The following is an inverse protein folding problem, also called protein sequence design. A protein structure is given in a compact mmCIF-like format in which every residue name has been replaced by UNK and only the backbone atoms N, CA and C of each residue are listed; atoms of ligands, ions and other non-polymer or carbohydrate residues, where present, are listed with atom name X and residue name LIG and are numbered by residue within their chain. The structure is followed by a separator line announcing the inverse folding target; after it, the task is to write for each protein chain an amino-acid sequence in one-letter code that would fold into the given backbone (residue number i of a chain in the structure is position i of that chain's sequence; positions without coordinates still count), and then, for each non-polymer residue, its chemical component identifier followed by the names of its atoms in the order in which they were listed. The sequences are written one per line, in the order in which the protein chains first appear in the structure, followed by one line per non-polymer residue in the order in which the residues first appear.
data_IF_356912906264
#
_entry.id   IF_356912906264
#
_cell.length_a   1.000
_cell.length_b   1.000
_cell.length_c   1.000
_cell.angle_alpha   90.00
_cell.angle_beta   90.00
_cell.angle_gamma   90.00
#
_symmetry.space_group_name_H-M   'P 1'
#
loop_
_entity.id
_entity.type
_entity.pdbx_description
1 polymer ?
#
# COMPACT_ATOMS: atom_id res chain seq x y z
N UNK A 1 -3.44 -13.32 -27.72
CA UNK A 1 -3.01 -12.30 -26.86
C UNK A 1 -3.27 -12.62 -25.15
N UNK A 2 -4.37 -12.94 -24.42
CA UNK A 2 -4.73 -12.68 -23.01
C UNK A 2 -3.46 -13.90 -22.60
N UNK A 3 -3.73 -15.24 -23.09
CA UNK A 3 -2.66 -15.97 -22.66
C UNK A 3 -1.80 -15.66 -22.50
N UNK A 4 -0.41 -14.63 -23.66
CA UNK A 4 0.88 -14.29 -23.67
C UNK A 4 1.00 -13.53 -22.32
N UNK A 5 0.26 -12.95 -22.19
CA UNK A 5 0.18 -11.49 -21.00
C UNK A 5 0.27 -12.19 -19.98
N UNK A 6 -0.52 -13.19 -19.40
CA UNK A 6 -1.13 -13.64 -18.27
C UNK A 6 0.62 -15.05 -18.25
N UNK A 7 0.68 -15.34 -18.96
CA UNK A 7 1.97 -16.11 -18.83
C UNK A 7 3.09 -15.26 -18.41
N UNK A 8 3.81 -14.20 -18.95
CA UNK A 8 4.41 -13.02 -18.89
C UNK A 8 4.00 -12.53 -17.31
N UNK A 9 2.76 -12.35 -16.96
CA UNK A 9 2.39 -12.18 -15.80
C UNK A 9 2.98 -13.03 -14.19
N UNK A 10 2.71 -14.13 -14.99
CA UNK A 10 3.02 -15.02 -13.95
C UNK A 10 4.46 -14.89 -13.84
N UNK A 11 5.70 -14.97 -14.67
CA UNK A 11 7.05 -14.73 -14.59
C UNK A 11 7.41 -13.31 -13.90
N UNK A 12 6.99 -12.44 -13.78
CA UNK A 12 7.00 -11.21 -13.17
C UNK A 12 6.85 -11.80 -11.70
N UNK A 13 5.44 -12.07 -11.48
CA UNK A 13 5.07 -12.50 -10.04
C UNK A 13 6.39 -13.42 -9.31
N UNK A 14 6.88 -13.92 -9.91
CA UNK A 14 8.18 -14.30 -9.33
C UNK A 14 9.37 -13.72 -9.46
N UNK A 15 9.27 -12.48 -9.51
CA UNK A 15 10.60 -11.41 -8.98
C UNK A 15 10.15 -11.07 -8.33
N UNK A 16 10.69 -10.60 -6.83
CA UNK A 16 10.20 -10.00 -5.69
C UNK A 16 10.52 -8.18 -6.55
N UNK A 17 9.66 -7.62 -6.00
CA UNK A 17 9.88 -6.18 -6.36
C UNK A 17 9.06 -5.39 -5.26
N UNK A 18 8.87 -5.26 -3.58
CA UNK A 18 9.27 -4.08 -2.86
C UNK A 18 9.64 -2.91 -3.22
N UNK A 19 9.03 -1.70 -2.91
CA UNK A 19 8.76 -0.28 -3.42
C UNK A 19 10.30 0.20 -2.27
N UNK A 20 11.47 0.60 -3.71
CA UNK A 20 12.44 0.97 -2.89
C UNK A 20 13.75 -0.16 -3.08
N UNK A 21 13.25 -1.49 -3.65
CA UNK A 21 14.27 -2.86 -4.18
C UNK A 21 13.96 -3.21 -5.45
N UNK A 22 13.23 -2.47 -6.85
CA UNK A 22 13.49 -3.33 -7.77
C UNK A 22 14.43 -3.54 -8.44
N UNK A 23 15.47 -3.30 -7.94
CA UNK A 23 16.78 -4.36 -8.62
C UNK A 23 16.69 -5.45 -9.36
N UNK A 24 15.94 -6.20 -8.91
CA UNK A 24 15.57 -8.21 -9.31
C UNK A 24 14.72 -7.19 -10.01
N UNK A 25 14.23 -6.84 -10.32
CA UNK A 25 12.89 -6.25 -11.46
C UNK A 25 13.49 -6.39 -12.88
N UNK A 26 14.37 -5.06 -12.45
CA UNK A 26 14.80 -4.26 -13.66
C UNK A 26 15.97 -5.27 -14.06
N UNK A 27 16.44 -5.86 -13.30
CA UNK A 27 17.92 -7.02 -14.00
C UNK A 27 16.65 -7.68 -15.07
N UNK A 28 15.41 -8.05 -14.26
CA UNK A 28 14.89 -8.92 -15.24
C UNK A 28 14.40 -8.27 -16.53
N UNK A 29 14.10 -7.58 -16.19
CA UNK A 29 13.92 -6.43 -17.66
C UNK A 29 14.56 -6.28 -18.41
N UNK A 30 15.76 -5.74 -18.09
CA UNK A 30 16.90 -5.60 -19.36
C UNK A 30 17.19 -7.07 -19.82
N UNK A 31 17.02 -8.11 -19.03
CA UNK A 31 17.69 -9.77 -19.58
C UNK A 31 16.76 -9.48 -20.36
N UNK A 32 15.11 -9.30 -20.26
CA UNK A 32 14.30 -9.32 -20.89
C UNK A 32 14.01 -9.30 -22.79
N UNK A 33 15.01 -7.77 -22.31
CA UNK A 33 14.99 -7.29 -23.98
C UNK A 33 16.17 -7.79 -24.60
N UNK A 34 17.16 -8.20 -23.64
CA UNK A 34 18.51 -8.69 -24.44
C UNK A 34 18.15 -9.53 -25.03
N UNK A 35 17.11 -10.84 -24.81
CA UNK A 35 16.42 -12.06 -24.94
C UNK A 35 15.67 -11.80 -26.50
N UNK A 36 14.97 -10.70 -26.48
CA UNK A 36 14.20 -10.38 -27.40
C UNK A 36 15.04 -9.05 -28.71
N UNK A 37 16.32 -9.50 -28.86
CA UNK A 37 16.99 -8.52 -29.31
C UNK A 37 16.71 -6.88 -29.18
N UNK A 38 16.15 -5.93 -28.14
CA UNK A 38 15.53 -4.69 -28.11
C UNK A 38 16.33 -3.63 -27.52
N UNK A 39 16.76 -2.62 -27.89
CA UNK A 39 17.48 -1.91 -26.81
C UNK A 39 16.64 -1.04 -25.81
N UNK A 40 17.96 -1.60 -24.89
CA UNK A 40 17.13 -0.70 -23.42
C UNK A 40 18.29 0.27 -22.71
N UNK A 41 17.60 0.87 -22.01
CA UNK A 41 18.76 1.88 -21.28
C UNK A 41 17.92 1.77 -19.64
N UNK A 42 18.87 2.28 -18.44
CA UNK A 42 18.60 2.36 -16.78
C UNK A 42 19.17 3.71 -16.93
N UNK A 43 18.09 4.29 -16.25
CA UNK A 43 18.44 5.80 -16.15
C UNK A 43 18.97 6.10 -14.64
N UNK A 44 19.35 7.16 -14.26
CA UNK A 44 19.93 7.42 -12.60
C UNK A 44 19.30 7.35 -11.48
N UNK A 45 17.64 6.59 -11.21
CA UNK A 45 17.43 6.42 -10.49
C UNK A 45 16.53 4.68 -10.33
N UNK A 46 16.84 4.25 -11.86
CA UNK A 46 16.69 3.09 -12.11
C UNK A 46 15.50 2.28 -12.66
N UNK A 47 15.12 3.35 -13.46
CA UNK A 47 13.86 3.16 -14.84
C UNK A 47 14.12 2.45 -15.22
N UNK A 48 13.51 1.88 -16.03
CA UNK A 48 13.82 0.61 -17.27
C UNK A 48 13.65 1.08 -18.36
N UNK A 49 14.15 1.50 -19.58
CA UNK A 49 13.30 1.63 -20.80
C UNK A 49 13.68 0.99 -22.03
N UNK A 50 12.81 0.46 -22.39
CA UNK A 50 13.09 -0.36 -23.55
C UNK A 50 13.02 -0.10 -24.76
N UNK A 51 13.12 0.02 -26.11
CA UNK A 51 12.92 0.59 -26.80
C UNK A 51 12.67 -0.45 -28.05
N UNK A 52 11.51 -0.10 -29.21
CA UNK A 52 11.33 -0.89 -30.17
C UNK A 52 11.17 -0.36 -31.76
N UNK A 53 11.62 -0.47 -32.41
CA UNK A 53 11.88 0.77 -33.75
C UNK A 53 10.80 0.21 -34.25
N UNK A 54 10.17 1.04 -35.17
CA UNK A 54 8.82 1.06 -35.89
C UNK A 54 8.52 -0.37 -36.57
N UNK A 55 7.43 -0.57 -37.14
CA UNK A 55 7.00 -1.67 -38.28
C UNK A 55 7.52 -0.61 -39.71
N UNK A 56 8.07 -1.81 -40.17
CA UNK A 56 8.35 -1.10 -41.74
C UNK A 56 7.55 -0.33 -42.39
N UNK A 57 7.67 0.72 -42.56
CA UNK A 57 6.66 1.91 -43.32
C UNK A 57 6.09 2.60 -42.37
N UNK A 58 5.94 2.61 -40.95
CA UNK A 58 5.37 3.42 -40.21
C UNK A 58 6.67 4.13 -39.13
N UNK A 59 8.39 4.87 -40.03
CA UNK A 59 8.97 5.27 -39.08
C UNK A 59 8.45 6.89 -38.79
N UNK A 60 7.48 6.76 -39.63
CA UNK A 60 7.50 8.55 -39.31
C UNK A 60 5.77 8.54 -38.57
N UNK A 61 5.55 7.46 -38.25
CA UNK A 61 4.53 7.32 -37.40
C UNK A 61 4.47 7.91 -35.93
N UNK A 62 3.81 8.81 -34.98
CA UNK A 62 3.94 8.90 -33.85
C UNK A 62 4.45 8.08 -32.90
N UNK A 63 5.22 8.50 -32.06
CA UNK A 63 6.01 7.67 -31.24
C UNK A 63 5.29 7.16 -29.78
N UNK A 64 5.08 6.05 -29.29
CA UNK A 64 4.03 5.65 -28.11
C UNK A 64 5.35 5.18 -27.11
N UNK A 65 5.07 5.89 -25.92
CA UNK A 65 5.60 5.35 -24.58
C UNK A 65 4.10 4.48 -24.04
N UNK A 66 4.52 3.39 -24.05
CA UNK A 66 3.93 2.28 -22.71
C UNK A 66 4.28 2.26 -21.30
N UNK A 67 4.01 3.27 -19.96
CA UNK A 67 4.28 3.13 -18.71
C UNK A 67 3.62 2.37 -18.17
N UNK A 68 3.98 1.37 -17.23
CA UNK A 68 4.37 0.70 -16.28
C UNK A 68 5.00 1.25 -14.75
N UNK A 69 4.33 0.87 -13.24
CA UNK A 69 5.68 0.75 -12.70
C UNK A 69 6.08 -0.48 -12.25
N UNK A 70 7.40 -0.53 -11.72
CA UNK A 70 7.62 -1.74 -11.07
C UNK A 70 7.51 -2.42 -9.88
N UNK A 71 7.53 -1.54 -8.53
CA UNK A 71 7.11 -1.65 -7.68
C UNK A 71 5.77 -2.12 -7.15
N UNK A 72 5.76 -2.98 -6.04
CA UNK A 72 4.18 -3.83 -5.65
C UNK A 72 4.50 -3.45 -4.01
N UNK A 73 3.08 -2.85 -3.56
CA UNK A 73 2.94 -2.95 -2.23
C UNK A 73 2.81 -4.96 -2.04
N UNK A 74 3.57 -5.47 -0.88
CA UNK A 74 4.15 -6.73 -0.51
C UNK A 74 3.64 -6.69 0.81
N UNK A 75 2.42 -7.13 1.11
CA UNK A 75 1.55 -7.81 1.92
C UNK A 75 1.72 -9.00 1.95
N UNK A 76 1.32 -9.46 3.49
CA UNK A 76 1.12 -11.06 3.63
C UNK A 76 -0.32 -11.44 4.85
N UNK A 77 -1.03 -12.18 4.66
CA UNK A 77 -1.95 -12.12 5.55
C UNK A 77 -1.68 -12.78 7.16
N UNK A 78 -2.35 -12.57 7.85
CA UNK A 78 -1.75 -13.12 9.50
C UNK A 78 -1.25 -14.64 9.59
N UNK A 79 -0.13 -15.11 10.08
CA UNK A 79 0.35 -16.70 10.03
C UNK A 79 0.98 -16.62 8.68
N UNK A 80 0.76 -16.24 7.53
CA UNK A 80 1.75 -16.55 6.29
C UNK A 80 3.24 -15.96 6.44
N UNK A 81 3.82 -17.16 6.47
CA UNK A 81 5.53 -16.38 6.64
C UNK A 81 5.68 -16.24 4.75
N UNK A 82 6.04 -14.68 5.27
CA UNK A 82 6.75 -14.39 3.88
C UNK A 82 7.40 -13.36 3.73
N UNK A 83 8.35 -13.60 2.75
CA UNK A 83 10.11 -12.42 2.74
C UNK A 83 9.69 -11.68 1.84
N UNK A 84 9.09 -10.83 1.67
CA UNK A 84 8.91 -9.43 0.03
C UNK A 84 10.55 -9.24 -0.47
N UNK A 85 11.54 -9.50 0.49
CA UNK A 85 12.53 -9.37 -0.76
C UNK A 85 13.15 -10.63 -0.95
N UNK A 86 12.53 -12.16 -1.20
CA UNK A 86 13.16 -13.11 -1.37
C UNK A 86 11.95 -14.11 -2.10
N UNK A 87 11.44 -14.00 -1.50
CA UNK A 87 9.68 -15.29 -1.99
C UNK A 87 9.01 -14.64 -3.23
N UNK A 88 8.86 -15.28 -3.92
CA UNK A 88 8.05 -15.17 -5.42
C UNK A 88 6.21 -14.98 -4.83
N UNK A 89 5.69 -14.37 -5.36
CA UNK A 89 4.03 -14.60 -5.31
C UNK A 89 3.45 -15.97 -5.62
N UNK A 90 2.66 -16.65 -4.87
CA UNK A 90 2.09 -17.75 -5.23
C UNK A 90 0.84 -17.30 -6.02
N UNK A 91 0.76 -17.50 -7.32
CA UNK A 91 -0.06 -17.15 -8.15
C UNK A 91 -1.60 -18.19 -8.16
N UNK A 92 -2.53 -18.00 -7.92
CA UNK A 92 -3.17 -18.75 -7.95
C UNK A 92 -4.39 -18.44 -9.04
N UNK A 93 -4.93 -19.34 -10.11
CA UNK A 93 -5.62 -19.31 -10.86
C UNK A 93 -6.38 -20.36 -10.91
N UNK A 94 -7.71 -19.75 -10.95
CA UNK A 94 -9.20 -20.37 -10.87
C UNK A 94 -9.97 -20.87 -11.79
N UNK A 95 -9.29 -20.10 -12.84
CA UNK A 95 -10.00 -20.42 -14.17
C UNK A 95 -10.88 -18.82 -14.70
N UNK A 96 -11.49 -18.54 -13.96
CA UNK A 96 -12.45 -16.87 -13.39
C UNK A 96 -11.30 -16.06 -12.87
N UNK A 97 -10.62 -15.91 -11.75
CA UNK A 97 -10.03 -15.20 -11.37
C UNK A 97 -8.62 -15.80 -11.21
N UNK A 98 -7.89 -14.63 -10.82
CA UNK A 98 -6.12 -14.60 -10.53
C UNK A 98 -6.24 -13.91 -9.32
N UNK A 99 -5.41 -14.73 -8.42
CA UNK A 99 -5.39 -13.96 -7.20
C UNK A 99 -3.82 -14.69 -6.51
N UNK A 100 -3.75 -14.41 -5.03
CA UNK A 100 -2.49 -14.69 -4.66
C UNK A 100 -2.66 -15.54 -3.53
N UNK A 101 -1.91 -16.36 -2.74
CA UNK A 101 -1.76 -17.44 -2.07
C UNK A 101 -1.54 -16.73 -0.74
N UNK A 102 -2.14 -16.12 0.09
CA UNK A 102 -1.99 -15.56 1.37
C UNK A 102 -1.12 -14.42 1.30
N UNK A 103 -1.13 -13.39 -0.14
CA UNK A 103 -0.17 -12.26 0.09
C UNK A 103 -0.72 -11.32 -1.15
N UNK A 104 -0.34 -9.89 -1.30
CA UNK A 104 -0.52 -9.55 -2.20
C UNK A 104 -0.54 -9.83 -3.28
N UNK A 105 -1.50 -9.81 -4.52
CA UNK A 105 -0.83 -10.29 -6.04
C UNK A 105 -0.01 -9.91 -6.43
N UNK A 106 0.01 -8.55 -6.88
CA UNK A 106 1.10 -7.39 -7.60
C UNK A 106 0.27 -7.14 -9.09
N UNK A 107 -0.96 -7.27 -9.19
CA UNK A 107 -0.82 -6.95 -10.50
C UNK A 107 -1.35 -5.72 -11.34
N UNK A 108 -1.21 -4.71 -10.07
CA UNK A 108 -0.85 -3.19 -9.89
C UNK A 108 0.47 -3.64 -9.35
N UNK A 109 1.22 -3.06 -11.05
CA UNK A 109 1.21 -2.72 -11.79
C UNK A 109 1.88 -3.86 -12.87
N UNK A 110 1.85 -4.93 -12.14
CA UNK A 110 2.64 -6.02 -12.78
C UNK A 110 1.98 -6.59 -14.62
N UNK A 111 0.59 -6.28 -14.46
CA UNK A 111 -0.24 -6.82 -15.64
C UNK A 111 0.23 -5.62 -16.19
N UNK A 112 0.62 -4.23 -16.54
CA UNK A 112 0.83 -3.20 -17.23
C UNK A 112 2.32 -3.91 -17.92
N UNK A 113 3.15 -4.03 -16.72
CA UNK A 113 4.03 -4.46 -17.60
C UNK A 113 4.27 -5.64 -18.28
N UNK A 114 3.25 -6.47 -18.23
CA UNK A 114 3.42 -8.13 -18.76
C UNK A 114 2.49 -7.32 -20.42
N UNK A 115 1.63 -6.46 -20.76
CA UNK A 115 0.95 -6.27 -21.56
C UNK A 115 2.49 -4.91 -22.46
N UNK A 116 2.80 -4.24 -21.76
CA UNK A 116 3.84 -3.42 -22.29
C UNK A 116 5.22 -4.88 -22.94
N UNK A 117 5.02 -5.35 -22.30
CA UNK A 117 6.49 -6.33 -22.77
C UNK A 117 5.96 -7.55 -24.05
N UNK A 118 4.80 -8.08 -24.03
CA UNK A 118 4.08 -8.76 -25.11
C UNK A 118 4.10 -7.77 -26.09
N UNK A 119 3.21 -6.32 -25.96
CA UNK A 119 3.15 -5.86 -27.11
C UNK A 119 4.73 -5.40 -28.35
N UNK A 120 5.86 -5.47 -26.98
CA UNK A 120 7.16 -5.37 -27.65
C UNK A 120 7.85 -6.56 -28.35
N UNK A 121 7.27 -7.55 -27.87
CA UNK A 121 7.45 -8.61 -28.73
C UNK A 121 7.05 -9.47 -29.50
N UNK A 122 6.05 -9.05 -29.99
CA UNK A 122 4.66 -9.32 -30.61
C UNK A 122 4.96 -8.96 -32.80
N UNK A 123 6.07 -9.75 -32.84
CA UNK A 123 6.17 -9.09 -34.40
C UNK A 123 4.92 -9.18 -35.54
N UNK A 124 3.96 -9.39 -35.07
CA UNK A 124 2.84 -9.35 -35.97
C UNK A 124 1.91 -7.75 -35.79
N UNK A 125 2.33 -6.92 -35.14
CA UNK A 125 1.74 -6.14 -34.84
C UNK A 125 1.78 -4.90 -35.58
N UNK A 126 1.70 -4.18 -36.30
CA UNK A 126 2.15 -2.98 -36.88
C UNK A 126 1.88 -1.82 -35.70
N UNK A 127 3.24 -1.09 -36.35
CA UNK A 127 3.36 0.13 -35.06
C UNK A 127 4.49 1.19 -35.34
N UNK A 128 4.02 2.24 -34.98
CA UNK A 128 5.06 3.21 -34.94
C UNK A 128 6.34 3.23 -34.07
N UNK A 129 7.17 3.85 -34.08
CA UNK A 129 8.69 3.49 -33.09
C UNK A 129 7.60 3.47 -31.42
N UNK A 130 8.32 2.27 -30.80
CA UNK A 130 7.27 2.54 -29.14
C UNK A 130 8.29 2.00 -28.43
N UNK A 131 8.01 2.82 -26.97
CA UNK A 131 9.03 2.45 -25.92
C UNK A 131 8.10 1.77 -24.75
N UNK A 132 8.81 1.31 -23.66
CA UNK A 132 8.10 0.86 -22.25
C UNK A 132 8.93 1.51 -21.26
N UNK A 133 8.31 2.27 -20.67
CA UNK A 133 9.08 2.60 -19.54
C UNK A 133 8.58 2.42 -18.28
N UNK A 134 9.32 1.76 -17.32
CA UNK A 134 9.24 0.94 -16.36
C UNK A 134 9.86 1.69 -15.39
N UNK A 135 8.64 2.66 -14.24
CA UNK A 135 9.30 3.27 -13.10
C UNK A 135 8.97 2.52 -11.62
N UNK A 136 10.73 2.89 -11.38
CA UNK A 136 10.54 2.87 -9.81
C UNK A 136 9.37 3.71 -8.81
N UNK A 137 9.34 3.04 -7.62
CA UNK A 137 8.88 3.80 -6.30
C UNK A 137 7.53 4.01 -6.78
N UNK A 138 6.50 3.77 -7.23
CA UNK A 138 5.23 4.49 -7.30
C UNK A 138 4.20 4.48 -6.07
N UNK A 139 4.71 3.58 -5.71
CA UNK A 139 3.18 2.90 -4.25
C UNK A 139 3.80 3.52 -3.12
N UNK A 140 5.22 4.26 -2.92
CA UNK A 140 5.62 4.42 -1.62
C UNK A 140 6.57 6.37 -1.78
N UNK A 141 5.96 6.76 -3.15
CA UNK A 141 6.98 8.63 -2.96
C UNK A 141 6.76 8.48 -4.59
N UNK A 142 6.15 8.03 -5.67
CA UNK A 142 6.27 8.56 -6.94
C UNK A 142 7.16 9.43 -7.67
N UNK A 143 8.31 8.44 -7.87
CA UNK A 143 9.75 9.24 -8.32
C UNK A 143 9.27 9.58 -10.10
N UNK A 144 8.35 9.62 -10.37
CA UNK A 144 8.35 10.40 -11.90
C UNK A 144 9.39 11.94 -12.21
N UNK A 145 8.98 12.94 -11.16
CA UNK A 145 9.74 14.09 -11.25
C UNK A 145 10.77 13.65 -11.38
N UNK A 146 11.76 12.55 -11.46
CA UNK A 146 13.16 12.56 -11.86
C UNK A 146 13.31 11.57 -12.71
N UNK A 147 12.47 11.62 -13.35
CA UNK A 147 12.41 10.98 -15.04
C UNK A 147 13.56 11.90 -15.96
N UNK A 148 14.60 11.29 -16.32
CA UNK A 148 15.49 12.24 -17.39
C UNK A 148 14.78 12.03 -18.70
N UNK A 149 14.46 13.30 -19.20
CA UNK A 149 13.56 13.87 -20.17
C UNK A 149 13.90 13.45 -21.36
N UNK A 150 14.93 13.12 -21.64
CA UNK A 150 15.51 12.48 -22.67
C UNK A 150 15.16 11.40 -23.07
N UNK A 151 14.10 10.58 -22.07
CA UNK A 151 13.34 9.44 -22.53
C UNK A 151 12.03 9.60 -22.38
N UNK A 152 11.48 10.78 -22.29
CA UNK A 152 10.03 11.30 -22.48
C UNK A 152 9.83 11.71 -24.14
N UNK A 153 10.68 11.66 -24.58
CA UNK A 153 10.59 12.01 -26.29
C UNK A 153 9.67 11.05 -26.98
N UNK A 154 8.10 11.55 -26.94
CA UNK A 154 7.32 10.87 -27.81
C UNK A 154 5.98 12.09 -27.54
N UNK A 155 5.20 11.59 -28.59
CA UNK A 155 3.67 12.06 -28.86
C UNK A 155 3.13 11.90 -27.79
N UNK A 156 2.78 10.69 -27.73
CA UNK A 156 2.39 10.29 -26.96
C UNK A 156 2.29 8.80 -25.61
N UNK A 157 1.93 9.48 -24.33
CA UNK A 157 2.02 8.20 -23.24
C UNK A 157 0.89 8.04 -22.85
N UNK A 158 0.96 6.40 -22.73
CA UNK A 158 -0.10 5.68 -22.32
C UNK A 158 0.48 4.86 -20.99
N UNK A 159 -0.48 5.10 -20.48
CA UNK A 159 -0.12 4.77 -18.38
C UNK A 159 -0.93 3.50 -18.58
N UNK A 160 -0.12 2.07 -18.40
CA UNK A 160 -1.05 1.35 -18.26
C UNK A 160 -1.78 0.90 -16.98
N UNK A 161 -1.60 1.62 -15.90
CA UNK A 161 -1.92 1.02 -14.12
C UNK A 161 -3.03 2.15 -13.90
N UNK A 162 -4.48 1.31 -15.16
CA UNK A 162 -5.79 2.09 -14.64
C UNK A 162 -6.73 0.65 -14.57
N UNK A 163 -7.30 0.61 -13.59
CA UNK A 163 -8.34 -0.26 -12.80
C UNK A 163 -9.46 -0.61 -13.41
N UNK A 164 -10.10 0.42 -14.34
CA UNK A 164 -11.48 -0.14 -14.78
C UNK A 164 -11.32 -0.07 -16.18
N UNK A 165 -11.62 -1.44 -16.32
CA UNK A 165 -11.71 -2.11 -17.84
C UNK A 165 -12.68 -0.69 -18.80
N UNK A 166 -12.09 -1.07 -20.03
CA UNK A 166 -13.04 -0.32 -21.45
C UNK A 166 -13.10 1.41 -21.02
N UNK A 167 -12.51 1.57 -20.04
CA UNK A 167 -12.42 3.54 -20.18
C UNK A 167 -10.95 4.11 -20.08
N UNK A 168 -10.84 5.21 -20.40
CA UNK A 168 -9.66 6.15 -20.40
C UNK A 168 -9.93 7.19 -19.51
N UNK A 169 -8.62 7.41 -18.86
CA UNK A 169 -8.51 8.49 -18.14
C UNK A 169 -7.28 9.84 -18.67
N UNK A 170 -7.82 10.73 -18.81
CA UNK A 170 -6.85 11.82 -19.33
C UNK A 170 -6.54 12.74 -18.37
N UNK A 171 -6.86 12.37 -17.26
CA UNK A 171 -6.65 13.53 -16.02
C UNK A 171 -6.23 12.63 -14.52
N UNK A 172 -5.45 13.67 -13.83
CA UNK A 172 -5.32 12.68 -12.17
C UNK A 172 -5.69 13.55 -11.15
N UNK A 173 -5.80 13.31 -10.31
CA UNK A 173 -5.86 14.30 -8.96
C UNK A 173 -4.67 14.23 -8.12
N UNK A 174 -4.64 15.37 -7.50
CA UNK A 174 -3.47 16.09 -7.09
C UNK A 174 -3.76 15.72 -5.37
N UNK A 175 -2.49 15.65 -4.66
CA UNK A 175 -2.77 15.54 -2.96
C UNK A 175 -1.54 16.40 -2.68
N UNK A 176 -1.46 17.03 -1.68
CA UNK A 176 -0.07 17.77 -0.98
C UNK A 176 0.04 16.81 0.44
N UNK A 177 0.64 16.58 1.06
CA UNK A 177 1.28 16.15 2.25
C UNK A 177 1.54 17.22 3.37
N UNK A 178 0.66 17.34 4.15
CA UNK A 178 1.45 17.98 4.97
C UNK A 178 1.94 17.16 6.26
N UNK A 179 3.56 17.88 6.95
CA UNK A 179 3.79 16.63 8.08
C UNK A 179 3.44 17.83 9.06
N UNK A 180 3.31 17.48 10.76
CA UNK A 180 3.00 18.31 11.62
C UNK A 180 4.40 17.80 12.60
N UNK A 181 5.12 18.39 12.84
CA UNK A 181 5.72 17.84 14.11
C UNK A 181 6.26 18.61 15.37
N UNK A 182 5.97 17.92 16.66
CA UNK A 182 6.25 18.39 17.84
C UNK A 182 6.84 17.90 18.68
N UNK A 183 8.20 18.63 18.65
CA UNK A 183 8.86 18.10 20.38
C UNK A 183 8.08 17.76 21.65
N UNK A 184 8.34 17.09 22.03
CA UNK A 184 7.80 16.20 23.41
C UNK A 184 8.76 15.94 24.57
N UNK A 185 8.29 16.07 25.65
CA UNK A 185 9.43 15.75 26.63
C UNK A 185 8.67 14.32 27.13
N UNK A 186 9.51 12.90 27.14
CA UNK A 186 9.10 11.72 27.52
C UNK A 186 8.92 12.03 29.41
N UNK A 187 7.99 12.14 30.09
CA UNK A 187 7.65 11.58 31.29
C UNK A 187 7.53 10.65 31.61
N UNK A 188 8.13 9.71 33.03
CA UNK A 188 7.50 8.21 33.52
C UNK A 188 6.17 8.58 34.44
N UNK A 189 5.47 7.71 33.54
CA UNK A 189 4.34 7.50 33.99
C UNK A 189 3.91 6.93 35.47
N UNK A 190 3.12 7.73 36.44
CA UNK A 190 2.77 7.69 37.81
C UNK A 190 2.47 6.70 38.13
N UNK A 191 3.04 5.91 38.92
CA UNK A 191 3.12 4.55 39.97
C UNK A 191 1.49 4.49 40.10
N UNK A 192 0.62 5.31 40.87
CA UNK A 192 -1.17 4.96 40.55
C UNK A 192 -1.82 4.95 39.28
N UNK A 193 -1.14 5.38 38.26
CA UNK A 193 -2.16 4.99 37.58
C UNK A 193 -2.19 3.78 36.67
N UNK A 194 -3.58 3.54 35.81
CA UNK A 194 -3.84 2.16 35.25
C UNK A 194 -2.92 2.46 34.18
N UNK A 195 -2.83 1.49 33.36
CA UNK A 195 -2.46 1.10 32.03
C UNK A 195 -4.37 0.98 30.94
N UNK A 196 -4.05 1.50 30.35
CA UNK A 196 -5.19 1.09 29.18
C UNK A 196 -4.83 0.77 27.96
N UNK A 197 -5.10 -0.49 27.28
CA UNK A 197 -5.15 -0.38 25.87
C UNK A 197 -6.22 -0.16 25.33
N UNK A 198 -6.60 0.62 24.71
CA UNK A 198 -7.69 1.06 23.35
C UNK A 198 -7.24 0.66 21.71
N UNK A 199 -8.26 0.00 21.56
CA UNK A 199 -8.10 -0.62 19.85
C UNK A 199 -9.51 -0.34 19.51
N UNK A 200 -8.73 0.01 18.30
CA UNK A 200 -10.20 0.30 17.18
C UNK A 200 -10.30 -0.59 15.99
N UNK A 201 -10.93 -1.67 15.79
CA UNK A 201 -11.15 -2.73 15.12
C UNK A 201 -12.40 -2.99 14.08
N UNK A 202 -11.97 -3.62 13.09
CA UNK A 202 -13.36 -3.93 12.29
C UNK A 202 -13.63 -3.05 11.58
N UNK A 203 -12.78 -1.96 10.68
CA UNK A 203 -13.54 -0.76 9.90
C UNK A 203 -13.13 -1.06 8.38
N UNK A 204 -14.21 -0.88 7.56
CA UNK A 204 -13.90 -1.20 6.13
C UNK A 204 -12.78 -0.27 5.67
N UNK A 205 -11.64 -0.67 5.24
CA UNK A 205 -10.70 -0.31 4.47
C UNK A 205 -10.93 0.11 3.33
N UNK A 206 -9.78 0.73 2.14
CA UNK A 206 -10.22 0.99 1.04
C UNK A 206 -8.96 1.70 0.43
N UNK A 207 -9.54 1.84 -0.87
CA UNK A 207 -7.96 2.40 -1.84
C UNK A 207 -7.90 4.05 -1.02
N UNK A 208 -6.89 4.44 -0.88
CA UNK A 208 -6.35 5.98 -0.86
C UNK A 208 -7.14 7.09 -1.45
N UNK A 209 -7.10 6.70 -3.01
CA UNK A 209 -7.51 7.35 -3.83
C UNK A 209 -9.27 7.37 -4.16
N UNK A 210 -9.37 5.45 -4.56
CA UNK A 210 -10.64 5.73 -5.54
C UNK A 210 -11.97 5.54 -4.13
N UNK A 211 -11.36 4.81 -3.26
CA UNK A 211 -12.47 4.90 -1.82
C UNK A 211 -12.59 6.25 -0.75
N UNK A 212 -11.78 6.88 -0.96
CA UNK A 212 -11.77 8.20 -0.30
C UNK A 212 -13.04 8.62 -0.22
N UNK A 213 -14.05 8.95 -1.21
CA UNK A 213 -15.16 9.42 -1.53
C UNK A 213 -15.84 8.94 -0.49
N UNK A 214 -15.91 7.56 -0.20
CA UNK A 214 -17.19 6.67 0.44
C UNK A 214 -17.22 6.76 1.90
N UNK A 215 -16.68 7.90 2.46
CA UNK A 215 -16.95 8.63 3.66
C UNK A 215 -16.31 7.19 4.82
N UNK A 216 -15.87 6.51 4.43
CA UNK A 216 -15.44 5.11 5.66
C UNK A 216 -14.75 6.01 6.54
N UNK A 217 -15.13 4.94 7.76
CA UNK A 217 -14.41 5.67 8.78
C UNK A 217 -12.59 5.46 9.13
N UNK A 218 -12.41 6.73 9.42
CA UNK A 218 -10.12 6.94 9.88
C UNK A 218 -10.47 6.34 11.55
N UNK A 219 -9.50 4.95 11.34
CA UNK A 219 -9.22 4.63 12.74
C UNK A 219 -9.00 5.69 13.55
N UNK A 220 -8.07 6.59 13.01
CA UNK A 220 -6.56 7.67 13.52
C UNK A 220 -7.87 8.96 14.04
N UNK A 221 -8.79 9.13 13.50
CA UNK A 221 -9.67 10.33 13.39
C UNK A 221 -10.86 9.91 14.84
N UNK A 222 -10.97 8.81 14.54
CA UNK A 222 -11.89 8.27 15.57
C UNK A 222 -11.24 8.30 16.94
N UNK A 223 -10.21 7.79 16.90
CA UNK A 223 -9.23 7.89 18.75
C UNK A 223 -9.01 9.45 18.88
N UNK A 224 -8.93 9.97 17.95
CA UNK A 224 -8.70 11.32 18.61
C UNK A 224 -9.98 12.08 18.89
N UNK A 225 -10.92 11.42 18.21
CA UNK A 225 -12.37 12.05 18.93
C UNK A 225 -12.76 11.99 20.52
N UNK A 226 -11.80 10.08 20.80
CA UNK A 226 -12.19 9.83 21.85
C UNK A 226 -11.21 10.29 22.59
N UNK A 227 -9.58 11.10 22.45
CA UNK A 227 -9.20 12.07 22.88
C UNK A 227 -9.88 13.29 23.53
N UNK A 228 -10.48 13.73 22.56
CA UNK A 228 -11.18 14.77 23.04
C UNK A 228 -12.23 14.67 23.79
N UNK A 229 -13.28 13.61 23.74
CA UNK A 229 -14.08 13.72 24.95
C UNK A 229 -13.70 13.24 25.98
N UNK A 230 -12.42 12.66 26.14
CA UNK A 230 -11.37 12.17 27.80
C UNK A 230 -11.11 13.75 27.97
N UNK A 231 -10.77 14.95 26.99
CA UNK A 231 -10.42 15.73 27.53
C UNK A 231 -11.82 16.94 28.22
N UNK A 232 -12.66 17.10 27.27
CA UNK A 232 -14.15 17.46 27.73
C UNK A 232 -14.47 16.89 28.82
N UNK A 233 -14.59 15.76 29.09
CA UNK A 233 -15.37 15.30 30.33
C UNK A 233 -13.78 15.41 31.63
N UNK A 234 -12.76 16.09 31.07
CA UNK A 234 -11.55 16.48 31.81
C UNK A 234 -11.01 15.32 32.57
N UNK A 235 -11.22 13.98 32.53
CA UNK A 235 -10.37 12.88 32.56
C UNK A 235 -8.86 13.21 31.94
N UNK A 236 -8.30 12.94 33.11
CA UNK A 236 -6.39 12.99 33.24
C UNK A 236 -5.63 11.89 32.46
N UNK A 237 -5.25 11.83 31.39
CA UNK A 237 -4.32 10.59 31.22
C UNK A 237 -2.89 11.01 30.23
N UNK A 238 -2.34 10.01 30.17
CA UNK A 238 -1.15 9.95 29.51
C UNK A 238 -0.43 9.51 28.27
N UNK A 239 -0.51 10.00 27.04
CA UNK A 239 -0.77 8.85 26.05
C UNK A 239 0.49 7.87 26.11
N UNK A 240 1.09 6.66 26.32
CA UNK A 240 1.81 6.32 25.99
C UNK A 240 2.55 5.45 24.81
N UNK A 241 1.58 5.48 23.58
CA UNK A 241 1.83 4.65 22.69
C UNK A 241 0.83 5.21 22.00
N UNK A 242 0.75 5.74 20.61
CA UNK A 242 -0.44 5.93 19.39
C UNK A 242 0.18 5.10 17.92
N UNK A 243 -0.38 4.14 17.56
CA UNK A 243 -0.21 3.86 16.24
C UNK A 243 -1.07 3.37 15.58
N UNK A 244 -1.31 3.75 14.64
CA UNK A 244 -2.26 2.81 13.47
C UNK A 244 -1.33 1.67 12.72
N UNK A 245 -1.96 1.01 12.47
CA UNK A 245 -1.70 -0.17 11.34
C UNK A 245 -2.49 -0.68 10.76
N UNK A 246 -1.81 -0.74 9.40
CA UNK A 246 -3.03 -1.37 8.47
C UNK A 246 -2.41 -2.90 9.01
N UNK A 247 -3.38 -3.72 8.72
CA UNK A 247 -3.42 -5.51 9.02
C UNK A 247 -2.31 -5.86 8.14
N UNK A 248 -2.35 -5.33 7.44
CA UNK A 248 -0.80 -5.27 6.38
C UNK A 248 0.53 -4.63 6.62
N UNK A 249 1.13 -6.11 7.31
CA UNK A 249 2.38 -5.91 8.42
C UNK A 249 3.19 -5.05 7.25
N UNK A 250 3.56 -4.33 7.16
CA UNK A 250 5.23 -3.79 6.53
C UNK A 250 6.09 -3.82 7.73
N UNK A 251 6.92 -4.66 7.80
CA UNK A 251 8.66 -5.21 9.04
C UNK A 251 9.44 -4.13 9.55
N UNK A 252 9.02 -3.14 8.75
CA UNK A 252 9.81 -1.91 8.89
C UNK A 252 10.25 -0.96 9.86
N UNK A 253 9.19 -1.18 10.80
CA UNK A 253 9.22 -0.33 12.09
C UNK A 253 8.78 -1.01 13.33
N UNK A 254 9.78 -2.01 13.28
CA UNK A 254 10.50 -3.08 14.64
C UNK A 254 11.63 -2.71 14.97
N UNK A 255 11.64 -1.18 15.76
CA UNK A 255 12.90 -1.06 16.51
C UNK A 255 11.98 0.00 17.73
N UNK A 256 10.78 -0.25 18.30
CA UNK A 256 10.77 0.40 19.59
C UNK A 256 10.45 -0.81 20.44
N UNK A 257 11.73 -0.96 21.68
CA UNK A 257 11.64 -2.09 22.57
C UNK A 257 10.37 -0.98 23.06
N UNK A 258 9.26 -2.12 23.30
CA UNK A 258 8.24 -2.37 24.58
C UNK A 258 9.32 -2.94 25.80
N UNK A 259 9.27 -1.76 26.55
CA UNK A 259 9.59 -2.01 27.70
C UNK A 259 8.20 -1.83 28.82
N UNK A 260 8.14 -2.75 28.98
CA UNK A 260 7.09 -3.02 30.10
C UNK A 260 6.44 -4.14 30.63
N UNK A 261 7.07 -4.93 31.39
CA UNK A 261 6.48 -6.77 31.70
C UNK A 261 4.75 -6.32 32.36
N UNK A 262 3.77 -7.20 32.05
CA UNK A 262 2.53 -6.92 32.48
C UNK A 262 2.74 -7.65 34.07
N UNK A 263 2.67 -6.53 34.93
CA UNK A 263 2.64 -7.26 36.07
C UNK A 263 1.38 -7.73 36.79
N UNK A 264 0.54 -8.43 37.15
CA UNK A 264 -1.20 -8.84 37.80
C UNK A 264 -1.94 -8.99 36.65
N UNK A 265 -2.65 -9.58 36.53
CA UNK A 265 -4.75 -9.39 35.83
C UNK A 265 -4.83 -9.37 37.32
N UNK A 266 -5.94 -8.36 36.61
CA UNK A 266 -7.20 -8.18 38.04
C UNK A 266 -8.73 -7.93 37.18
N UNK A 267 -9.54 -8.99 37.05
CA UNK A 267 -10.62 -8.80 36.58
C UNK A 267 -11.87 -8.13 37.27
N UNK A 268 -12.29 -7.44 36.61
CA UNK A 268 -13.36 -7.08 37.07
C UNK A 268 -14.41 -6.48 36.03
N UNK A 269 -15.71 -6.76 35.70
CA UNK A 269 -16.72 -6.60 34.49
C UNK A 269 -17.35 -5.40 34.52
N UNK A 270 -17.22 -4.23 34.19
CA UNK A 270 -17.78 -3.12 34.05
C UNK A 270 -18.74 -3.19 32.72
N UNK A 271 -19.92 -2.27 32.21
CA UNK A 271 -20.56 -2.08 30.98
C UNK A 271 -20.24 -0.62 30.86
N UNK A 272 -20.13 -0.03 30.19
CA UNK A 272 -20.60 1.36 29.80
C UNK A 272 -21.54 1.04 28.55
N UNK A 273 -22.40 2.32 28.28
CA UNK A 273 -23.20 2.33 27.43
C UNK A 273 -22.33 3.34 26.22
N UNK A 274 -22.34 3.05 25.50
CA UNK A 274 -22.17 3.23 23.88
C UNK A 274 -22.54 4.90 23.75
N UNK A 275 -21.42 5.87 24.33
CA UNK A 275 -21.86 7.59 23.52
C UNK A 275 -22.30 7.08 22.33
N UNK A 276 -23.50 7.66 21.43
CA UNK A 276 -23.99 8.11 20.50
C UNK A 276 -23.23 8.77 19.41
N UNK A 277 -22.57 8.39 18.76
CA UNK A 277 -21.72 8.87 17.80
C UNK A 277 -23.24 9.61 16.74
N UNK A 278 -23.55 10.98 16.82
CA UNK A 278 -24.37 11.29 15.30
C UNK A 278 -23.65 11.44 14.03
N UNK A 279 -23.77 10.25 13.74
CA UNK A 279 -23.60 9.96 12.17
C UNK A 279 -24.03 8.26 11.68
N UNK A 280 -24.96 8.26 10.55
CA UNK A 280 -25.45 7.11 10.17
C UNK A 280 -24.18 6.00 9.74
N UNK A 281 -24.84 5.30 8.96
CA UNK A 281 -25.05 3.70 10.02
C UNK A 281 -23.99 2.75 9.44
N UNK A 282 -22.40 3.63 10.09
CA UNK A 282 -21.47 2.22 9.97
C UNK A 282 -21.25 1.84 11.82
N UNK A 283 -21.62 0.91 11.66
CA UNK A 283 -21.55 0.10 13.48
C UNK A 283 -20.50 0.03 13.99
N UNK A 284 -20.02 0.69 14.72
CA UNK A 284 -18.47 0.84 15.20
C UNK A 284 -18.62 -0.55 16.40
N UNK A 285 -18.43 -1.26 15.99
CA UNK A 285 -18.36 -2.62 16.73
C UNK A 285 -16.94 -2.12 17.68
N UNK A 286 -17.03 -1.46 19.33
CA UNK A 286 -16.51 -1.55 20.16
C UNK A 286 -16.19 -3.13 20.74
N UNK A 287 -15.51 -3.73 20.24
CA UNK A 287 -15.45 -4.94 20.64
C UNK A 287 -14.69 -5.37 21.36
N UNK A 288 -14.68 -5.12 22.76
CA UNK A 288 -13.58 -5.25 23.94
C UNK A 288 -13.14 -3.71 24.67
N UNK A 289 -13.74 -3.57 25.42
CA UNK A 289 -12.76 -2.29 26.36
C UNK A 289 -12.79 -3.06 27.84
N UNK A 290 -11.94 -3.63 28.21
CA UNK A 290 -11.21 -4.00 29.34
C UNK A 290 -10.85 -2.84 30.18
N UNK A 291 -12.04 -2.84 31.14
CA UNK A 291 -11.82 -2.07 32.65
C UNK A 291 -11.14 -2.89 33.72
N UNK A 292 -10.07 -2.94 34.37
CA UNK A 292 -10.15 -3.63 35.66
C UNK A 292 -10.77 -2.38 36.55
N UNK A 293 -11.79 -2.79 36.98
CA UNK A 293 -12.18 -1.81 37.96
C UNK A 293 -11.99 -2.45 39.72
N UNK A 294 -11.35 -1.46 40.11
CA UNK A 294 -11.01 -1.28 41.51
C UNK A 294 -11.48 0.25 42.39
N UNK A 295 -12.77 1.04 42.00
CA UNK A 295 -12.89 1.98 42.47
C UNK A 295 -12.21 3.25 41.06
N UNK A 296 -13.68 3.28 40.50
CA UNK A 296 -13.61 4.64 39.26
C UNK A 296 -13.83 5.70 39.04
N UNK A 297 -14.10 6.32 40.91
CA UNK A 297 -14.43 7.80 40.75
C UNK A 297 -13.15 8.91 40.61
N UNK A 298 -11.84 8.27 40.64
CA UNK A 298 -10.87 9.47 40.61
C UNK A 298 -9.56 8.92 40.34
N UNK A 299 -9.46 8.10 38.98
CA UNK A 299 -8.19 7.50 38.61
C UNK A 299 -7.63 8.29 37.51
N UNK A 300 -6.28 8.44 37.24
CA UNK A 300 -5.60 8.59 35.78
C UNK A 300 -5.23 7.79 35.11
N UNK A 301 -5.17 7.82 34.04
CA UNK A 301 -5.08 6.65 33.27
C UNK A 301 -3.92 7.11 32.31
N UNK A 302 -2.99 6.09 32.29
CA UNK A 302 -1.63 5.37 31.33
C UNK A 302 -2.70 5.00 29.62
N UNK A 303 -2.75 5.66 28.61
CA UNK A 303 -3.48 4.88 27.66
C UNK A 303 -2.26 4.66 26.55
N UNK A 304 -2.38 3.32 26.12
CA UNK A 304 -1.85 2.62 25.36
C UNK A 304 -2.92 2.58 23.93
N UNK A 305 -2.82 2.60 22.74
CA UNK A 305 -3.30 2.43 21.21
C UNK A 305 -2.99 1.73 20.32
N UNK A 306 -3.79 0.61 20.02
CA UNK A 306 -3.49 -0.17 19.16
C UNK A 306 -5.10 -0.34 18.03
N UNK A 307 -4.61 0.62 16.83
CA UNK A 307 -5.66 0.55 15.62
C UNK A 307 -5.41 -0.61 14.83
N UNK A 308 -6.10 -1.15 14.53
CA UNK A 308 -6.13 -2.51 13.52
C UNK A 308 -7.42 -1.99 12.53
N UNK A 309 -6.88 -2.00 11.26
CA UNK A 309 -7.75 -2.03 9.87
C UNK A 309 -8.35 -3.35 9.53
N UNK A 310 -9.07 -3.60 9.37
CA UNK A 310 -9.30 -5.15 7.94
C UNK A 310 -8.60 -4.10 6.42
N UNK A 311 -7.89 -5.66 5.91
CA UNK A 311 -6.99 -5.74 4.85
C UNK A 311 -8.27 -5.03 3.89
N UNK A 312 -7.24 -4.78 3.12
CA UNK A 312 -8.89 -4.17 1.80
C UNK A 312 -7.99 -5.26 0.68
N UNK A 313 -8.87 -6.25 0.77
CA UNK A 313 -8.96 -7.30 -0.77
C UNK A 313 -8.52 -6.06 -2.08
N UNK A 314 -7.44 -6.18 -2.28
CA UNK A 314 -6.94 -6.08 -3.44
C UNK A 314 -6.94 -6.87 -4.48
N UNK A 315 -8.27 -6.72 -5.78
CA UNK A 315 -8.54 -7.52 -6.60
C UNK A 315 -7.23 -7.37 -7.62
#
# INVERSE_FOLDING_TARGET
MLKKILNEFMRIAAVPRPSHHEERIAEYLCRWAETHNLCYAVDGIGNVIIEKAAAPGYEKAPRVILQAHMDMVCVAAEGVAFDPMKDAIKVVNDGQFISADGTSLGADDGIGIAIALVLLADKSIVHGPMKALFTVNEEDGMSSGAIDSKYLDAEYLINLDWEWLGSLCNSSAGGDFMAFTRQYKHCAAKSEWAALKIEITGLLGGHSGVDIHKGRANALICVSRLLQELNHARIEYQLASFCARLETQFPLLQKQRSLFAPKRSITSTGFWKAIPLSSPPDLVKLSKVWFSAGHLLRRRFLMLFRLRTPTPYWI
#
